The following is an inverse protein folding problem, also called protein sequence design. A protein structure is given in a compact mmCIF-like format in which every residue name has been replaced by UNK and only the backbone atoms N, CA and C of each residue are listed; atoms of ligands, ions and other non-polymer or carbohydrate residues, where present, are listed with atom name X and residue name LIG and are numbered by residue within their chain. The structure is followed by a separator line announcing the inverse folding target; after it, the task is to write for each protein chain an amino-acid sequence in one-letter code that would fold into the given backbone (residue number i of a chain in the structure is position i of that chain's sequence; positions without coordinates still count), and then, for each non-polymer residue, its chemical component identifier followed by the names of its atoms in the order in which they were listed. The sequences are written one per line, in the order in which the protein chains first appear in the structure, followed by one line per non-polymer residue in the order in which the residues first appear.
data_IF_894823785890
#
_entry.id   IF_894823785890
#
_cell.length_a   1.000
_cell.length_b   1.000
_cell.length_c   1.000
_cell.angle_alpha   90.00
_cell.angle_beta   90.00
_cell.angle_gamma   90.00
#
_symmetry.space_group_name_H-M   'P 1'
#
loop_
_entity.id
_entity.type
_entity.pdbx_description
1 polymer ?
#
# COMPACT_ATOMS: atom_id res chain seq x y z
N UNK A 1 15.58 -13.77 -0.66
CA UNK A 1 14.76 -13.20 -1.07
C UNK A 1 15.53 -11.55 -2.01
N UNK A 2 14.72 -11.17 -3.03
CA UNK A 2 15.32 -10.22 -3.97
C UNK A 2 15.38 -8.83 -2.85
N UNK A 3 14.64 -8.40 -1.91
CA UNK A 3 14.58 -7.58 -0.98
C UNK A 3 15.97 -7.38 -0.58
N UNK A 4 15.73 -8.15 0.49
CA UNK A 4 17.40 -8.08 1.49
C UNK A 4 17.86 -7.14 2.84
N UNK A 5 16.74 -6.71 2.47
CA UNK A 5 16.57 -5.74 3.69
C UNK A 5 16.01 -5.97 5.34
N UNK A 6 16.97 -5.78 6.63
CA UNK A 6 16.61 -6.49 7.69
C UNK A 6 15.86 -5.46 7.73
N UNK A 7 14.39 -6.49 8.98
CA UNK A 7 13.63 -5.88 10.19
C UNK A 7 12.29 -5.53 8.67
N UNK A 8 12.37 -5.92 7.61
CA UNK A 8 11.32 -5.57 6.22
C UNK A 8 10.34 -7.06 6.70
N UNK A 9 9.50 -7.09 6.44
CA UNK A 9 8.30 -7.90 6.41
C UNK A 9 7.26 -7.97 5.01
N UNK A 10 6.83 -8.67 4.26
CA UNK A 10 6.11 -8.63 2.82
C UNK A 10 5.17 -9.67 3.25
N UNK A 11 3.96 -9.02 3.65
CA UNK A 11 2.14 -10.22 3.63
C UNK A 11 2.11 -9.84 1.68
N UNK A 12 1.71 -11.03 1.46
CA UNK A 12 1.01 -11.20 0.49
C UNK A 12 -0.44 -11.98 0.70
N UNK A 13 -1.52 -11.61 0.11
CA UNK A 13 -3.06 -11.47 0.35
C UNK A 13 -3.90 -11.81 -0.90
N UNK A 14 -4.30 -13.04 -0.71
CA UNK A 14 -5.77 -13.29 -1.35
C UNK A 14 -6.66 -13.35 -1.20
N UNK A 15 -8.30 -13.15 -1.82
CA UNK A 15 -9.38 -13.14 -1.18
C UNK A 15 -9.85 -12.09 -0.18
N UNK A 16 -9.15 -11.15 -0.06
CA UNK A 16 -9.09 -10.30 0.97
C UNK A 16 -8.52 -8.73 0.51
N UNK A 17 -8.81 -7.63 0.91
CA UNK A 17 -8.07 -6.10 0.71
C UNK A 17 -7.24 -5.94 2.32
N UNK A 18 -6.65 -5.07 1.90
CA UNK A 18 -5.75 -4.49 2.87
C UNK A 18 -6.39 -3.82 4.21
N UNK A 19 -7.61 -3.26 3.47
CA UNK A 19 -8.47 -2.85 4.57
C UNK A 19 -9.17 -3.30 6.26
N UNK A 20 -9.25 -4.39 5.43
CA UNK A 20 -9.78 -5.63 6.20
C UNK A 20 -8.87 -5.79 7.71
N UNK A 21 -7.26 -5.94 7.17
CA UNK A 21 -6.44 -6.50 8.41
C UNK A 21 -5.51 -4.95 8.76
N UNK A 22 -5.23 -4.18 7.82
CA UNK A 22 -4.38 -3.03 7.93
C UNK A 22 -4.09 -2.46 9.52
N UNK A 23 -5.08 -2.28 10.33
CA UNK A 23 -5.10 -1.96 11.31
C UNK A 23 -4.64 -2.89 12.24
N UNK A 24 -5.06 -4.18 12.22
CA UNK A 24 -4.46 -5.14 13.25
C UNK A 24 -2.93 -5.29 12.99
N UNK A 25 -2.40 -4.92 11.68
CA UNK A 25 -0.72 -5.13 11.52
C UNK A 25 -0.04 -3.74 12.02
N UNK A 26 -1.03 -2.68 11.78
CA UNK A 26 -0.06 -1.29 12.66
C UNK A 26 -0.39 -1.07 14.23
N UNK A 27 -1.04 -2.61 14.71
CA UNK A 27 -1.40 -2.55 16.49
C UNK A 27 -0.17 -3.78 17.17
N UNK A 28 0.00 -4.37 15.91
CA UNK A 28 1.41 -5.22 16.58
C UNK A 28 2.49 -4.09 16.96
N UNK A 29 2.64 -4.74 18.44
CA UNK A 29 3.74 -4.27 18.85
C UNK A 29 5.31 -3.96 18.15
N UNK A 30 5.40 -5.15 17.33
CA UNK A 30 6.86 -5.49 16.96
C UNK A 30 6.66 -4.58 15.45
N UNK A 31 5.33 -4.37 14.85
CA UNK A 31 5.70 -3.02 13.50
C UNK A 31 5.90 -2.11 14.00
N UNK A 32 6.71 -1.37 13.69
CA UNK A 32 7.15 -0.01 13.33
C UNK A 32 6.65 0.92 12.05
N UNK A 33 6.56 0.87 11.14
CA UNK A 33 5.68 1.00 10.47
C UNK A 33 5.47 -0.01 8.96
N UNK A 34 4.30 0.57 8.16
CA UNK A 34 3.94 0.12 7.10
C UNK A 34 4.38 0.90 5.69
N UNK A 35 4.89 0.36 4.73
CA UNK A 35 5.51 1.09 3.71
C UNK A 35 4.33 1.05 2.22
N UNK A 36 3.59 0.36 2.40
CA UNK A 36 2.58 0.11 1.53
C UNK A 36 2.01 -1.02 1.58
N UNK A 37 0.48 -0.96 1.04
CA UNK A 37 -0.82 -1.67 1.05
C UNK A 37 -1.50 -1.91 -0.12
N UNK A 38 -1.39 -2.38 -1.16
CA UNK A 38 -1.41 -1.79 -2.67
C UNK A 38 -1.78 -3.46 -3.19
N UNK A 39 -2.64 -3.61 -4.59
CA UNK A 39 -3.04 -4.65 -5.53
C UNK A 39 -2.13 -3.99 -6.90
N UNK A 40 -1.95 -2.54 -6.64
CA UNK A 40 -0.98 -2.47 -8.17
C UNK A 40 0.58 -2.70 -8.55
N UNK A 41 0.72 -2.75 -9.71
CA UNK A 41 2.36 -3.05 -10.07
C UNK A 41 3.20 -2.28 -8.73
N UNK A 42 4.04 -3.08 -8.05
CA UNK A 42 4.47 -1.75 -6.68
C UNK A 42 6.21 -2.40 -7.35
N UNK A 43 7.22 -1.47 -7.01
CA UNK A 43 8.49 -1.41 -6.85
C UNK A 43 8.91 -0.50 -5.51
N UNK A 44 10.05 -1.48 -4.77
CA UNK A 44 10.94 -0.38 -3.91
C UNK A 44 12.11 -0.15 -3.67
N UNK A 45 12.29 1.06 -3.33
CA UNK A 45 13.37 2.19 -3.66
C UNK A 45 14.32 1.67 -2.60
N UNK A 46 15.50 0.84 -2.85
CA UNK A 46 16.44 0.34 -1.38
C UNK A 46 17.54 1.06 -2.18
N UNK A 47 18.15 1.44 -1.05
CA UNK A 47 19.96 1.98 -0.75
C UNK A 47 20.56 0.74 0.18
N UNK A 48 21.32 0.55 -0.47
CA UNK A 48 22.87 -0.10 0.25
C UNK A 48 23.95 0.69 0.64
N UNK A 49 24.52 0.21 1.59
CA UNK A 49 26.14 0.85 1.91
C UNK A 49 26.81 -0.36 2.47
N UNK A 50 28.02 -0.53 2.80
CA UNK A 50 28.50 -1.49 3.30
C UNK A 50 28.13 -2.17 4.41
N UNK A 51 27.16 -1.71 5.27
CA UNK A 51 26.84 -2.34 6.46
C UNK A 51 25.40 -3.12 6.19
N UNK A 52 24.82 -2.81 5.13
CA UNK A 52 23.50 -3.13 4.62
C UNK A 52 22.66 -2.65 3.82
N UNK A 53 21.54 -2.80 3.81
CA UNK A 53 20.07 -2.24 2.81
C UNK A 53 18.88 -2.00 3.81
N UNK A 54 18.70 -0.44 3.03
CA UNK A 54 17.50 -0.01 4.33
C UNK A 54 15.90 0.57 2.89
N UNK A 55 15.48 0.18 3.04
CA UNK A 55 13.81 0.94 2.18
C UNK A 55 14.11 2.68 2.67
N UNK A 56 14.02 3.02 1.44
CA UNK A 56 13.79 4.18 1.48
C UNK A 56 12.49 4.74 0.88
N UNK A 57 11.90 3.86 -0.13
CA UNK A 57 10.52 4.29 -0.33
C UNK A 57 10.11 3.42 -1.63
N UNK A 58 8.65 3.48 -2.13
CA UNK A 58 7.59 2.71 -2.77
C UNK A 58 7.12 3.40 -3.72
N UNK A 59 7.05 2.92 -4.92
CA UNK A 59 6.03 3.44 -6.29
C UNK A 59 5.18 2.48 -6.21
N UNK A 60 4.21 2.89 -5.70
CA UNK A 60 2.91 2.32 -5.62
C UNK A 60 2.07 2.85 -6.66
N UNK A 61 2.17 1.83 -8.04
CA UNK A 61 1.12 2.37 -9.46
C UNK A 61 1.99 3.05 -9.93
N UNK A 62 0.97 4.15 -10.87
CA UNK A 62 1.50 5.15 -11.64
C UNK A 62 0.73 6.73 -11.08
N UNK A 63 1.77 7.39 -11.92
CA UNK A 63 1.80 8.95 -11.61
C UNK A 63 -0.06 9.49 -12.00
N UNK A 64 -0.36 10.24 -10.93
CA UNK A 64 -1.76 10.85 -11.07
C UNK A 64 -1.76 11.58 -12.99
N UNK A 65 -2.55 11.35 -13.53
CA UNK A 65 -3.26 12.22 -15.06
C UNK A 65 -3.27 13.13 -14.98
N UNK A 66 -4.49 13.64 -13.99
CA UNK A 66 -4.39 14.57 -13.76
C UNK A 66 -5.93 15.51 -12.36
N UNK A 67 -6.53 16.03 -12.46
CA UNK A 67 -7.13 15.89 -11.08
C UNK A 67 -8.74 15.91 -11.70
N UNK A 68 -9.47 15.43 -10.08
CA UNK A 68 -10.82 14.61 -10.59
C UNK A 68 -11.63 15.81 -11.14
N UNK A 69 -12.94 15.85 -11.69
CA UNK A 69 -13.95 16.77 -12.28
C UNK A 69 -15.16 16.49 -10.88
N UNK A 70 -15.84 17.34 -11.13
CA UNK A 70 -17.05 16.96 -10.42
C UNK A 70 -17.98 15.69 -10.51
N UNK A 71 -17.88 15.22 -12.28
CA UNK A 71 -18.56 13.99 -12.14
C UNK A 71 -17.72 12.96 -11.90
N UNK A 72 -16.23 13.06 -11.85
CA UNK A 72 -15.34 11.89 -10.84
C UNK A 72 -15.58 11.47 -9.91
N UNK A 73 -15.84 12.80 -8.87
CA UNK A 73 -16.41 12.97 -7.56
C UNK A 73 -17.58 12.17 -7.29
N UNK A 74 -18.46 12.42 -8.21
CA UNK A 74 -19.90 11.96 -8.11
C UNK A 74 -19.79 10.12 -8.28
N UNK A 75 -19.05 9.78 -9.48
CA UNK A 75 -18.80 7.93 -9.98
C UNK A 75 -17.61 7.66 -8.67
N UNK A 76 -17.05 7.91 -8.20
CA UNK A 76 -16.18 7.25 -7.02
C UNK A 76 -16.56 7.36 -5.72
N UNK A 77 -18.22 8.17 -5.30
CA UNK A 77 -18.88 7.86 -4.29
C UNK A 77 -19.70 6.95 -4.42
N UNK A 78 -20.66 6.93 -5.59
CA UNK A 78 -21.72 6.06 -6.01
C UNK A 78 -20.98 4.60 -6.21
N UNK A 79 -19.79 4.98 -6.72
CA UNK A 79 -19.24 3.28 -6.50
C UNK A 79 -19.06 2.53 -5.23
N UNK A 80 -18.62 3.35 -4.46
CA UNK A 80 -18.09 3.06 -2.57
C UNK A 80 -19.57 2.94 -1.89
N UNK A 81 -20.83 3.16 -2.71
CA UNK A 81 -22.49 2.73 -2.17
C UNK A 81 -22.59 1.74 -2.79
N UNK A 82 -22.44 1.21 -4.38
CA UNK A 82 -22.94 0.42 -5.12
C UNK A 82 -21.61 -1.02 -4.40
N UNK A 83 -20.50 -0.92 -3.99
CA UNK A 83 -20.17 -1.86 -3.33
C UNK A 83 -20.63 -2.03 -1.83
N UNK A 84 -21.31 -1.47 -1.21
CA UNK A 84 -21.66 -1.67 0.30
C UNK A 84 -20.98 -0.57 1.31
N UNK A 85 -19.42 -0.22 0.89
CA UNK A 85 -18.61 0.43 1.72
C UNK A 85 -19.35 1.99 2.31
N UNK A 86 -20.07 2.21 1.83
CA UNK A 86 -20.86 3.93 2.33
C UNK A 86 -22.38 3.30 2.16
N UNK A 87 -23.40 4.18 3.02
CA UNK A 87 -25.02 4.06 3.39
C UNK A 87 -24.93 5.75 2.13
#
# INVERSE_FOLDING_TARGET
SALGTGHVFCILVRNAFPVAVLNDIKQCQEVCRVFCATANPLQIVVAATEQGRGVMGVIDGASPKGVETGQDKTARRDFLRKIGYKK
#
